data_IF_738016184106
#
_entry.id   IF_738016184106
#
_cell.length_a   1.000
_cell.length_b   1.000
_cell.length_c   1.000
_cell.angle_alpha   90.00
_cell.angle_beta   90.00
_cell.angle_gamma   90.00
#
_symmetry.space_group_name_H-M   'P 1'
#
loop_
_entity.id
_entity.type
_entity.pdbx_description
1 polymer ?
#
# COMPACT_ATOMS: atom_id res chain seq x y z
N UNK A 1 31.94 -12.95 5.07
CA UNK A 1 31.22 -11.29 4.76
C UNK A 1 29.99 -11.22 5.02
N UNK A 2 29.73 -10.35 6.37
CA UNK A 2 28.53 -9.97 6.21
C UNK A 2 27.77 -9.25 5.10
N UNK A 3 26.58 -9.41 4.77
CA UNK A 3 26.29 -8.18 3.85
C UNK A 3 25.82 -7.14 4.42
N UNK A 4 26.66 -5.77 3.71
CA UNK A 4 25.92 -4.68 4.57
C UNK A 4 24.86 -4.14 3.22
N UNK A 5 23.90 -3.54 4.15
CA UNK A 5 22.38 -3.23 3.51
C UNK A 5 22.67 -1.48 3.62
N UNK A 6 22.93 -0.77 1.98
CA UNK A 6 22.64 0.74 1.99
C UNK A 6 21.24 1.00 1.68
N UNK A 7 20.67 2.04 2.43
CA UNK A 7 18.93 2.71 1.78
C UNK A 7 19.40 3.57 0.50
N UNK A 8 19.31 3.77 -0.34
CA UNK A 8 18.79 4.71 -1.77
C UNK A 8 17.29 4.96 -2.40
N UNK A 9 17.28 5.97 -2.58
CA UNK A 9 16.32 6.48 -3.92
C UNK A 9 16.73 6.33 -4.94
N UNK A 10 15.72 5.91 -5.63
CA UNK A 10 15.85 5.48 -7.75
C UNK A 10 15.55 6.50 -8.08
N UNK A 11 16.04 7.50 -8.80
CA UNK A 11 16.12 8.74 -9.10
C UNK A 11 16.46 9.51 -10.38
N UNK A 12 15.93 9.40 -11.29
CA UNK A 12 16.07 10.08 -12.95
C UNK A 12 17.52 8.35 -13.40
N UNK A 13 17.21 7.41 -13.12
CA UNK A 13 17.98 6.37 -13.59
C UNK A 13 19.17 5.71 -12.40
N UNK A 14 19.02 6.85 -11.51
CA UNK A 14 20.51 6.64 -10.74
C UNK A 14 19.96 6.32 -9.13
N UNK A 15 20.64 5.19 -8.27
CA UNK A 15 20.07 5.05 -6.92
C UNK A 15 21.60 6.15 -6.64
N UNK A 16 20.42 6.64 -5.71
CA UNK A 16 21.26 7.74 -4.66
C UNK A 16 21.48 7.88 -3.44
N UNK A 17 22.28 7.66 -2.51
CA UNK A 17 22.35 6.69 -1.21
C UNK A 17 21.69 7.88 -0.38
N UNK A 18 20.60 6.99 0.45
CA UNK A 18 20.12 8.24 1.63
C UNK A 18 21.29 8.53 2.96
N UNK A 19 22.03 9.64 2.75
CA UNK A 19 22.75 10.18 3.83
C UNK A 19 24.05 11.03 2.96
N UNK A 20 23.87 11.24 1.62
CA UNK A 20 25.16 12.05 1.16
C UNK A 20 26.24 11.54 0.69
N UNK A 21 26.54 11.06 1.12
CA UNK A 21 27.66 9.64 1.20
C UNK A 21 28.13 9.04 -0.01
N UNK A 22 29.28 9.06 -0.68
CA UNK A 22 29.51 7.99 -1.71
C UNK A 22 29.28 6.35 -1.28
N UNK A 23 29.33 5.96 -1.84
CA UNK A 23 29.26 3.99 -1.49
C UNK A 23 30.67 3.65 -1.98
N UNK A 24 30.23 3.39 -0.55
CA UNK A 24 32.03 2.41 -0.42
C UNK A 24 32.66 1.46 -0.95
N UNK A 25 32.41 1.29 -2.25
CA UNK A 25 32.77 0.19 -2.83
C UNK A 25 33.82 0.69 -4.07
N UNK A 26 34.66 -0.86 -3.81
CA UNK A 26 35.82 -1.02 -5.08
C UNK A 26 35.58 -0.98 -6.47
N UNK A 27 36.23 -0.82 -7.35
CA UNK A 27 36.44 -0.96 -8.58
C UNK A 27 36.13 -2.43 -8.79
N UNK A 28 35.04 -3.22 -9.42
CA UNK A 28 34.81 -4.77 -9.96
C UNK A 28 34.19 -5.33 -8.90
N UNK A 29 34.01 -4.76 -7.19
CA UNK A 29 32.94 -4.89 -6.75
C UNK A 29 31.88 -5.84 -6.64
N UNK A 30 31.63 -7.20 -6.37
CA UNK A 30 30.02 -7.77 -6.60
C UNK A 30 29.16 -7.10 -5.56
N UNK A 31 28.17 -6.53 -5.96
CA UNK A 31 26.87 -6.20 -5.44
C UNK A 31 25.01 -6.76 -5.38
N UNK A 32 24.66 -6.32 -4.26
CA UNK A 32 23.27 -7.30 -4.69
C UNK A 32 22.39 -6.01 -4.70
N UNK A 33 21.66 -5.90 -5.28
CA UNK A 33 20.51 -4.77 -5.38
C UNK A 33 19.13 -5.43 -4.91
N UNK A 34 18.55 -5.28 -3.54
CA UNK A 34 16.83 -5.69 -2.90
C UNK A 34 16.21 -4.04 -3.84
N UNK A 35 15.45 -4.53 -4.15
CA UNK A 35 14.63 -3.46 -4.58
C UNK A 35 12.82 -3.70 -3.56
N UNK A 36 12.66 -3.10 -2.39
CA UNK A 36 11.85 -2.80 -1.71
C UNK A 36 10.21 -2.40 -2.77
N UNK A 37 9.72 -3.09 -3.63
CA UNK A 37 8.41 -2.74 -3.84
C UNK A 37 7.14 -2.31 -2.94
N UNK A 38 6.64 -1.21 -3.26
CA UNK A 38 5.76 -0.80 -2.43
C UNK A 38 4.72 -2.02 -2.30
N UNK A 39 4.48 -2.36 -1.26
CA UNK A 39 3.55 -3.67 -1.32
C UNK A 39 1.95 -2.42 -1.91
N UNK A 40 1.67 -3.01 -3.11
CA UNK A 40 0.35 -3.09 -3.92
C UNK A 40 -0.47 -3.80 -2.30
N UNK A 41 -1.58 -3.33 -2.19
CA UNK A 41 -1.90 -3.94 -1.18
C UNK A 41 -2.53 -5.40 -1.68
N UNK A 42 -2.03 -6.03 -0.59
CA UNK A 42 -2.16 -7.65 -0.90
C UNK A 42 -3.57 -7.74 -1.42
N UNK A 43 -4.24 -8.54 -1.95
CA UNK A 43 -6.12 -9.30 -1.27
C UNK A 43 -5.80 -8.95 0.10
N UNK A 44 -5.31 -9.62 1.03
CA UNK A 44 -5.05 -9.85 2.24
C UNK A 44 -5.33 -8.34 3.04
N UNK A 45 -4.25 -7.37 2.95
CA UNK A 45 -4.36 -6.18 3.08
C UNK A 45 -5.99 -5.24 3.07
N UNK A 46 -6.43 -5.60 1.29
CA UNK A 46 -7.17 -4.59 1.42
C UNK A 46 -8.75 -5.61 2.07
N UNK A 47 -8.56 -6.65 2.38
CA UNK A 47 -9.86 -7.31 3.36
C UNK A 47 -9.19 -6.90 4.72
N UNK A 48 -8.11 -6.30 5.57
CA UNK A 48 -7.67 -6.45 6.72
C UNK A 48 -8.36 -4.54 7.23
N UNK A 49 -8.13 -3.64 5.99
CA UNK A 49 -8.54 -2.12 5.62
C UNK A 49 -10.04 -2.23 5.65
N UNK A 50 -10.86 -3.20 4.91
CA UNK A 50 -12.33 -3.27 4.69
C UNK A 50 -13.12 -3.49 6.05
N UNK A 51 -11.99 -4.44 7.00
CA UNK A 51 -12.59 -4.89 8.32
C UNK A 51 -12.54 -4.06 9.49
N UNK A 52 -11.46 -3.24 9.15
CA UNK A 52 -11.08 -1.44 10.21
C UNK A 52 -12.51 -1.05 10.46
N UNK A 53 -12.96 -0.89 9.19
CA UNK A 53 -14.66 0.05 9.48
C UNK A 53 -15.90 -0.57 9.95
N UNK A 54 -15.80 -1.78 10.43
CA UNK A 54 -16.61 -2.33 11.46
C UNK A 54 -16.26 -2.53 12.92
N UNK A 55 -14.68 -2.26 13.11
CA UNK A 55 -13.99 -2.44 13.89
C UNK A 55 -14.88 -1.60 15.51
N UNK A 56 -14.83 -1.50 16.67
CA UNK A 56 -15.55 -0.88 17.42
C UNK A 56 -16.82 -1.04 17.57
N UNK A 57 -17.95 -1.28 16.25
CA UNK A 57 -19.38 -1.18 16.58
C UNK A 57 -19.94 -2.13 17.06
N UNK A 58 -21.35 -1.96 17.47
CA UNK A 58 -22.31 -2.48 18.01
C UNK A 58 -22.82 -3.34 17.11
N UNK A 59 -23.13 -4.69 17.28
CA UNK A 59 -24.17 -5.28 16.38
C UNK A 59 -25.17 -4.60 15.71
N UNK A 60 -26.10 -4.08 16.78
CA UNK A 60 -27.05 -2.63 16.05
C UNK A 60 -26.64 -1.80 15.07
N UNK A 61 -25.07 -0.87 14.88
CA UNK A 61 -24.66 -0.34 14.52
C UNK A 61 -24.03 -1.14 12.90
N UNK A 62 -23.60 -2.61 13.09
CA UNK A 62 -22.98 -2.91 11.79
C UNK A 62 -24.53 -3.06 11.10
N UNK A 63 -25.44 -3.76 11.64
CA UNK A 63 -27.09 -3.74 10.65
C UNK A 63 -27.62 -2.50 10.04
N UNK A 64 -26.93 -1.72 10.50
CA UNK A 64 -27.62 -0.20 10.30
C UNK A 64 -26.83 0.24 8.65
N UNK A 65 -25.39 0.28 9.27
CA UNK A 65 -24.71 -0.02 7.93
C UNK A 65 -24.69 -0.57 6.83
N UNK A 66 -24.80 -2.09 7.29
CA UNK A 66 -25.78 -3.24 5.86
C UNK A 66 -26.82 -2.83 5.44
N UNK A 67 -27.91 -2.31 6.15
CA UNK A 67 -29.15 -2.11 5.41
C UNK A 67 -28.97 -0.81 4.96
N UNK A 68 -27.75 0.37 4.70
CA UNK A 68 -27.61 1.28 3.91
C UNK A 68 -27.32 0.74 2.91
N UNK A 69 -26.22 -0.10 2.66
CA UNK A 69 -25.24 -0.62 1.90
C UNK A 69 -26.12 -1.41 0.96
N UNK A 70 -26.75 -2.54 1.54
CA UNK A 70 -27.86 -3.54 0.85
C UNK A 70 -29.53 -2.41 -0.12
N UNK A 71 -29.23 -1.43 0.60
CA UNK A 71 -30.74 -0.39 -0.33
C UNK A 71 -30.56 0.08 -1.55
N UNK A 72 -30.36 -0.78 -2.44
CA UNK A 72 -30.39 -0.91 -4.08
C UNK A 72 -31.27 0.02 -4.60
N UNK A 73 -32.36 0.27 -4.03
CA UNK A 73 -33.15 1.26 -4.69
C UNK A 73 -32.34 2.92 -4.62
N UNK A 74 -31.66 3.43 -3.75
CA UNK A 74 -30.81 4.83 -4.09
C UNK A 74 -29.14 4.48 -5.43
N UNK A 75 -29.35 3.51 -5.51
CA UNK A 75 -28.43 3.17 -6.77
C UNK A 75 -28.43 3.63 -8.20
N UNK A 76 -29.43 3.79 -8.24
CA UNK A 76 -30.48 4.36 -9.64
C UNK A 76 -30.57 5.59 -9.66
N UNK A 77 -30.83 6.28 -8.55
CA UNK A 77 -31.76 7.55 -8.77
C UNK A 77 -30.83 8.53 -9.67
N UNK A 78 -29.90 9.00 -10.53
CA UNK A 78 -29.27 9.53 -11.38
C UNK A 78 -29.23 9.22 -12.85
N UNK A 79 -29.90 8.13 -13.29
CA UNK A 79 -30.38 8.01 -14.88
C UNK A 79 -31.42 8.10 -15.15
N UNK A 80 -32.44 8.36 -14.75
CA UNK A 80 -33.65 8.78 -15.36
C UNK A 80 -33.92 10.27 -15.38
N UNK A 81 -33.86 10.89 -16.78
CA UNK A 81 -34.12 11.91 -17.40
C UNK A 81 -34.32 11.50 -18.85
N UNK A 82 -35.81 11.55 -19.26
CA UNK A 82 -36.73 11.29 -20.56
C UNK A 82 -35.61 12.14 -22.13
#
# INVERSE_FOLDING_TARGET
MNPRIIDAIYDDGVLKPVGGGDLPLQPGQKVRIVIDAPVEATLPQTLQLAGEVYDGLSQDEIDEVEAIAFDRTRFFAGRATP
#
